data_IF_349818878992
#
_entry.id   IF_349818878992
#
_cell.length_a   1.000
_cell.length_b   1.000
_cell.length_c   1.000
_cell.angle_alpha   90.00
_cell.angle_beta   90.00
_cell.angle_gamma   90.00
#
_symmetry.space_group_name_H-M   'P 1'
#
loop_
_entity.id
_entity.type
_entity.pdbx_description
1 polymer ?
#
# COMPACT_ATOMS: atom_id res chain seq x y z
N UNK A 1 -16.25 14.78 -18.33
CA UNK A 1 -15.25 15.39 -16.91
C UNK A 1 -14.08 16.07 -17.73
N UNK A 2 -13.45 17.20 -17.50
CA UNK A 2 -12.29 17.71 -17.42
C UNK A 2 -11.38 16.78 -17.18
N UNK A 3 -10.38 16.09 -17.98
CA UNK A 3 -9.45 14.98 -17.70
C UNK A 3 -8.67 15.52 -16.72
N UNK A 4 -8.50 17.14 -16.66
CA UNK A 4 -6.88 17.74 -16.03
C UNK A 4 -7.69 18.54 -14.98
N UNK A 5 -8.75 18.14 -14.69
CA UNK A 5 -9.77 18.75 -13.75
C UNK A 5 -9.86 17.00 -12.42
N UNK A 6 -10.01 16.23 -13.20
CA UNK A 6 -10.42 14.76 -12.28
C UNK A 6 -8.78 14.56 -11.69
N UNK A 7 -7.86 14.73 -12.78
CA UNK A 7 -6.48 13.79 -12.82
C UNK A 7 -6.04 14.72 -11.30
N UNK A 8 -6.15 15.95 -11.46
CA UNK A 8 -5.91 17.46 -10.24
C UNK A 8 -6.21 16.47 -8.77
N UNK A 9 -7.96 16.30 -8.96
CA UNK A 9 -8.52 15.75 -7.78
C UNK A 9 -7.78 14.85 -7.33
N UNK A 10 -7.66 13.32 -8.30
CA UNK A 10 -6.73 12.84 -7.76
C UNK A 10 -5.33 13.03 -7.19
N UNK A 11 -4.57 13.65 -7.96
CA UNK A 11 -3.19 13.96 -7.14
C UNK A 11 -3.32 14.91 -5.69
N UNK A 12 -4.43 15.96 -6.06
CA UNK A 12 -4.61 16.54 -4.13
C UNK A 12 -4.98 15.44 -3.25
N UNK A 13 -5.67 14.38 -3.63
CA UNK A 13 -6.14 13.41 -2.69
C UNK A 13 -4.76 12.13 -2.24
N UNK A 14 -3.93 12.29 -2.83
CA UNK A 14 -2.61 11.41 -3.09
C UNK A 14 -1.58 12.19 -2.39
N UNK A 15 -1.79 13.22 -2.25
CA UNK A 15 -0.73 13.81 -1.53
C UNK A 15 -1.16 14.55 0.02
N UNK A 16 -2.72 14.01 0.10
CA UNK A 16 -3.17 14.40 1.52
C UNK A 16 -2.91 13.31 2.47
N UNK A 17 -2.64 11.95 1.71
CA UNK A 17 -2.22 10.64 2.48
C UNK A 17 -0.96 10.71 3.06
N UNK A 18 -0.01 11.90 2.88
CA UNK A 18 1.38 12.22 3.44
C UNK A 18 1.11 12.95 4.30
N UNK A 19 1.45 12.71 5.92
CA UNK A 19 1.18 13.67 6.89
C UNK A 19 1.81 14.68 6.96
N UNK A 20 3.37 14.44 6.63
CA UNK A 20 4.31 15.79 6.63
C UNK A 20 3.79 16.81 5.59
N UNK A 21 2.47 16.31 4.15
CA UNK A 21 2.73 17.56 3.58
C UNK A 21 1.29 18.48 4.13
N UNK A 22 1.18 19.80 3.92
CA UNK A 22 -0.64 20.22 4.47
C UNK A 22 -0.61 21.14 2.43
N UNK A 23 -1.56 20.10 2.34
CA UNK A 23 -2.20 20.87 0.87
C UNK A 23 -2.65 22.32 0.46
N UNK A 24 -1.90 23.17 -0.01
CA UNK A 24 -2.72 24.13 -0.56
C UNK A 24 -3.42 23.97 -2.06
N UNK A 25 -4.94 24.22 -1.98
CA UNK A 25 -5.14 23.89 -3.68
C UNK A 25 -5.21 25.55 -3.89
N UNK A 26 -4.63 25.33 -5.37
CA UNK A 26 -4.54 25.77 -6.53
C UNK A 26 -5.68 27.53 -6.84
N UNK A 27 -6.59 26.77 -6.49
CA UNK A 27 -8.48 27.32 -6.44
C UNK A 27 -8.46 28.32 -8.02
N UNK A 28 -8.72 28.99 -8.13
CA UNK A 28 -8.88 29.86 -9.59
C UNK A 28 -7.66 29.85 -10.37
N UNK A 29 -6.38 30.34 -9.80
CA UNK A 29 -5.34 30.10 -10.45
C UNK A 29 -4.73 28.75 -11.42
N UNK A 30 -5.28 27.55 -10.84
CA UNK A 30 -5.81 26.22 -11.69
C UNK A 30 -6.53 26.50 -13.03
N UNK A 31 -7.65 27.63 -13.37
CA UNK A 31 -8.65 27.78 -14.42
C UNK A 31 -7.80 28.32 -15.29
N UNK A 32 -6.72 29.27 -15.53
CA UNK A 32 -6.30 29.57 -16.23
C UNK A 32 -5.61 28.63 -17.40
N UNK A 33 -5.63 28.60 -18.89
CA UNK A 33 -5.88 27.79 -19.71
C UNK A 33 -4.62 27.98 -20.09
N UNK A 34 -3.78 29.30 -19.33
CA UNK A 34 -2.39 29.59 -20.14
C UNK A 34 -0.90 28.30 -19.49
N UNK A 35 -0.74 27.80 -19.98
CA UNK A 35 0.63 27.29 -19.48
C UNK A 35 1.23 27.75 -17.98
N UNK A 36 1.19 27.11 -17.18
CA UNK A 36 1.99 27.88 -15.69
C UNK A 36 3.48 27.73 -15.97
N UNK A 37 3.56 28.66 -16.20
CA UNK A 37 5.41 29.35 -16.72
C UNK A 37 6.11 29.14 -15.23
N UNK A 38 7.46 29.06 -15.41
CA UNK A 38 7.70 28.85 -13.95
C UNK A 38 7.63 30.31 -13.07
N UNK A 39 8.12 31.26 -13.52
CA UNK A 39 7.64 32.63 -13.05
C UNK A 39 6.75 32.81 -12.14
N UNK A 40 5.76 32.21 -12.70
CA UNK A 40 3.96 32.30 -12.41
C UNK A 40 3.67 31.36 -11.12
N UNK A 41 4.61 30.39 -11.43
CA UNK A 41 4.54 29.56 -10.36
C UNK A 41 5.47 29.63 -9.27
N UNK A 42 6.28 30.23 -9.24
CA UNK A 42 7.30 30.85 -8.10
C UNK A 42 6.52 32.25 -7.27
N UNK A 43 5.32 33.07 -8.40
CA UNK A 43 4.85 33.89 -7.60
C UNK A 43 3.37 33.57 -6.72
N UNK A 44 3.23 32.20 -7.65
CA UNK A 44 1.67 31.54 -6.79
C UNK A 44 2.39 31.35 -5.36
N UNK A 45 3.06 30.32 -5.54
CA UNK A 45 3.99 29.90 -4.26
C UNK A 45 4.26 30.84 -3.15
N UNK A 46 4.36 31.76 -3.23
CA UNK A 46 4.70 32.97 -2.62
C UNK A 46 3.59 33.68 -2.04
N UNK A 47 2.71 33.77 -2.95
CA UNK A 47 1.30 34.90 -2.64
C UNK A 47 1.01 34.15 -1.72
N UNK A 48 0.65 32.07 -2.12
CA UNK A 48 0.19 30.96 -0.70
C UNK A 48 0.69 31.18 -0.02
N UNK A 49 1.97 30.67 0.56
CA UNK A 49 2.75 30.89 0.94
C UNK A 49 3.23 29.50 1.59
N UNK A 50 3.10 28.68 0.12
CA UNK A 50 3.55 27.63 0.16
C UNK A 50 5.23 27.08 0.05
N UNK A 51 5.61 26.04 0.57
CA UNK A 51 6.77 25.86 0.34
C UNK A 51 7.46 25.06 -0.94
N UNK A 52 6.36 24.59 -1.07
CA UNK A 52 7.02 23.45 -2.58
C UNK A 52 5.08 23.80 -3.61
N UNK A 53 5.66 24.05 -4.99
CA UNK A 53 4.84 24.02 -5.44
C UNK A 53 4.99 22.89 -7.01
N UNK A 54 3.77 22.00 -7.02
CA UNK A 54 4.07 21.38 -8.37
C UNK A 54 2.95 21.52 -9.71
N UNK A 55 3.91 21.29 -10.33
CA UNK A 55 3.25 21.92 -12.08
C UNK A 55 3.70 20.98 -12.75
N UNK A 56 2.42 20.73 -13.76
CA UNK A 56 2.84 19.58 -14.67
C UNK A 56 1.97 19.46 -15.98
N UNK A 57 1.76 18.55 -16.81
CA UNK A 57 0.98 18.67 -17.92
C UNK A 57 0.67 17.01 -17.80
N UNK A 58 -0.48 16.90 -18.10
CA UNK A 58 -1.45 15.45 -18.82
C UNK A 58 -1.72 15.76 -20.38
N UNK A 59 -0.90 13.99 -20.51
CA UNK A 59 -1.52 14.32 -22.59
C UNK A 59 -2.14 12.96 -22.46
N UNK A 60 -3.40 12.71 -23.39
CA UNK A 60 -3.76 11.72 -23.48
C UNK A 60 -3.75 11.20 -25.06
N UNK A 61 -2.91 10.57 -25.60
CA UNK A 61 -3.03 9.43 -26.65
C UNK A 61 -3.35 8.11 -27.22
N UNK A 62 -4.96 8.46 -27.56
CA UNK A 62 -5.63 7.29 -27.81
C UNK A 62 -5.81 6.57 -26.09
N UNK A 63 -5.68 5.53 -25.79
CA UNK A 63 -5.94 4.57 -24.62
C UNK A 63 -4.89 5.09 -23.41
N UNK A 64 -3.79 5.94 -23.91
CA UNK A 64 -2.71 6.31 -23.05
C UNK A 64 -2.59 7.56 -22.08
N UNK A 65 -2.50 7.77 -21.42
CA UNK A 65 -2.16 8.79 -20.75
C UNK A 65 -0.35 8.88 -20.08
N UNK A 66 0.23 10.45 -20.38
CA UNK A 66 0.85 10.70 -19.95
C UNK A 66 1.18 12.13 -19.15
N UNK A 67 1.73 11.27 -18.07
CA UNK A 67 1.53 12.29 -16.81
C UNK A 67 3.61 13.43 -16.81
N UNK A 68 3.53 14.14 -16.95
CA UNK A 68 4.81 14.97 -16.87
C UNK A 68 4.78 16.11 -15.65
N UNK A 69 5.70 15.95 -14.59
CA UNK A 69 5.39 16.89 -13.91
C UNK A 69 6.36 17.28 -12.70
N UNK A 70 6.73 18.47 -12.60
CA UNK A 70 8.21 18.69 -11.76
C UNK A 70 7.65 19.14 -10.55
N UNK A 71 8.31 19.63 -9.40
CA UNK A 71 8.46 20.10 -8.13
C UNK A 71 9.36 21.21 -7.93
N UNK A 72 8.77 22.29 -7.30
CA UNK A 72 9.38 23.47 -7.13
C UNK A 72 9.92 24.02 -5.78
N UNK A 73 10.92 24.55 -5.29
CA UNK A 73 11.24 24.58 -4.11
C UNK A 73 11.04 25.86 -4.08
N UNK A 74 10.13 26.83 -3.68
CA UNK A 74 9.66 28.18 -3.61
C UNK A 74 11.23 29.27 -2.59
N UNK A 75 11.32 28.65 -1.54
CA UNK A 75 12.12 29.51 -0.68
C UNK A 75 14.00 29.52 -2.06
N UNK A 76 13.89 28.67 -1.87
CA UNK A 76 15.26 28.05 -2.94
C UNK A 76 15.23 28.38 -4.08
N UNK A 77 14.12 28.49 -5.21
CA UNK A 77 13.61 28.88 -6.40
C UNK A 77 14.51 28.08 -7.63
N UNK A 78 14.73 26.88 -6.45
CA UNK A 78 14.80 25.73 -7.01
C UNK A 78 13.88 24.38 -7.95
N UNK A 79 14.40 24.07 -8.97
CA UNK A 79 13.60 23.10 -9.85
C UNK A 79 14.10 21.70 -9.57
N UNK A 80 13.36 20.65 -8.96
CA UNK A 80 13.79 19.56 -9.05
C UNK A 80 13.90 18.62 -10.36
N UNK A 81 14.65 17.69 -11.01
CA UNK A 81 13.96 16.87 -12.26
C UNK A 81 12.62 16.76 -12.23
N UNK A 82 12.03 16.84 -13.20
CA UNK A 82 10.67 16.27 -13.64
C UNK A 82 10.46 14.54 -13.86
N UNK A 83 9.33 14.14 -13.29
CA UNK A 83 9.39 12.95 -13.41
C UNK A 83 8.41 13.14 -14.22
N UNK A 84 8.28 11.42 -15.02
CA UNK A 84 7.19 10.86 -16.04
C UNK A 84 6.51 9.59 -15.65
N UNK A 85 5.07 9.61 -16.21
CA UNK A 85 4.41 8.76 -16.01
C UNK A 85 3.48 8.19 -16.70
N UNK A 86 3.48 7.13 -17.21
CA UNK A 86 2.83 6.50 -18.10
C UNK A 86 1.91 5.03 -17.88
N UNK A 87 0.95 5.04 -18.48
CA UNK A 87 -0.62 4.62 -17.98
C UNK A 87 -1.39 4.00 -18.80
N UNK A 88 -2.42 3.22 -19.26
CA UNK A 88 -3.47 3.11 -20.07
C UNK A 88 -4.56 3.46 -18.56
N UNK A 89 -5.39 4.39 -19.58
CA UNK A 89 -6.57 4.85 -19.22
C UNK A 89 -7.50 3.97 -17.78
N UNK A 90 -7.31 2.90 -18.50
CA UNK A 90 -7.93 1.62 -17.44
C UNK A 90 -7.36 1.38 -16.21
N UNK A 91 -5.89 1.43 -16.13
CA UNK A 91 -5.33 1.67 -14.84
C UNK A 91 -5.62 2.45 -14.03
N UNK A 92 -6.68 3.31 -14.28
CA UNK A 92 -7.23 4.19 -13.73
C UNK A 92 -6.16 5.57 -13.25
N UNK A 93 -6.78 6.75 -13.01
CA UNK A 93 -6.19 8.23 -12.90
C UNK A 93 -5.66 8.23 -11.62
N UNK A 94 -6.30 7.47 -10.01
CA UNK A 94 -5.45 7.46 -8.84
C UNK A 94 -4.16 6.70 -9.02
N UNK A 95 -3.95 5.65 -10.02
CA UNK A 95 -2.85 4.98 -9.50
C UNK A 95 -2.07 5.66 -10.43
N UNK A 96 -1.93 6.34 -11.50
CA UNK A 96 -0.85 7.32 -12.35
C UNK A 96 -0.51 8.66 -11.00
N UNK A 97 -1.57 8.97 -10.65
CA UNK A 97 -1.50 9.95 -9.30
C UNK A 97 -0.15 9.56 -7.84
N UNK A 98 -0.74 8.57 -7.94
CA UNK A 98 0.26 8.08 -6.68
C UNK A 98 1.42 7.91 -6.69
N UNK A 99 1.50 7.31 -7.99
CA UNK A 99 2.99 6.92 -9.08
C UNK A 99 3.60 8.02 -8.73
N UNK A 100 3.24 9.22 -9.61
CA UNK A 100 3.48 10.64 -9.99
C UNK A 100 4.01 11.41 -8.79
N UNK A 101 3.33 10.85 -7.56
CA UNK A 101 3.41 12.16 -6.15
C UNK A 101 4.74 11.45 -5.58
N UNK A 102 4.81 9.95 -5.43
CA UNK A 102 5.86 9.24 -5.00
C UNK A 102 7.46 9.76 -5.98
N UNK A 103 7.25 10.07 -7.27
CA UNK A 103 7.96 10.20 -7.76
C UNK A 103 8.71 11.46 -7.93
N UNK A 104 7.72 12.41 -7.65
CA UNK A 104 8.38 13.93 -7.04
C UNK A 104 8.31 14.24 -6.12
N UNK A 105 7.84 13.54 -4.87
CA UNK A 105 8.19 13.35 -3.45
C UNK A 105 9.79 12.96 -3.45
N UNK A 106 10.24 11.66 -4.19
CA UNK A 106 11.40 11.40 -3.62
C UNK A 106 12.76 12.46 -4.42
N UNK A 107 12.58 13.44 -4.89
CA UNK A 107 13.32 14.42 -5.01
C UNK A 107 13.91 15.48 -4.12
N UNK A 108 12.11 15.44 -2.74
CA UNK A 108 12.45 16.43 -1.81
C UNK A 108 13.03 16.25 -0.44
N UNK A 109 13.26 14.51 -0.53
CA UNK A 109 13.45 14.26 1.08
C UNK A 109 12.13 14.28 1.94
N UNK A 110 11.29 14.36 1.68
CA UNK A 110 9.77 13.87 2.11
C UNK A 110 10.18 12.68 2.63
N UNK A 111 10.10 11.83 1.59
CA UNK A 111 9.88 10.58 1.64
C UNK A 111 10.96 9.47 2.41
N UNK A 112 10.76 9.37 3.53
CA UNK A 112 11.37 8.04 4.56
C UNK A 112 11.57 7.29 3.47
N UNK A 113 13.00 6.91 3.39
CA UNK A 113 13.09 5.48 2.79
C UNK A 113 13.11 4.32 4.13
N UNK A 114 12.98 3.07 3.45
CA UNK A 114 13.08 2.07 4.30
C UNK A 114 14.24 1.40 4.02
N UNK A 115 15.34 1.70 5.48
CA UNK A 115 16.48 0.88 5.11
C UNK A 115 16.85 -0.41 5.57
N UNK A 116 16.02 -1.15 6.09
CA UNK A 116 15.71 -2.65 5.89
C UNK A 116 13.89 -3.09 6.00
N UNK A 117 14.45 -4.54 6.11
CA UNK A 117 12.53 -4.77 6.42
C UNK A 117 12.79 -6.38 7.08
N UNK A 118 12.49 -6.15 8.64
CA UNK A 118 12.88 -7.35 9.49
C UNK A 118 11.34 -8.61 9.50
N UNK A 119 11.28 -9.61 9.32
CA UNK A 119 10.31 -10.11 10.28
C UNK A 119 10.63 -10.66 11.64
N UNK A 120 9.71 -10.89 12.18
CA UNK A 120 9.79 -11.32 13.43
C UNK A 120 8.50 -12.00 13.89
N UNK A 121 8.59 -13.46 14.96
CA UNK A 121 7.50 -14.40 14.92
C UNK A 121 7.21 -15.64 14.26
N UNK A 122 7.90 -15.78 12.95
CA UNK A 122 8.15 -16.25 12.11
C UNK A 122 9.06 -17.88 13.00
N UNK A 123 8.89 -19.02 12.56
CA UNK A 123 9.93 -20.36 13.13
C UNK A 123 9.61 -21.26 11.90
N UNK A 124 8.97 -21.50 11.28
CA UNK A 124 8.80 -22.81 10.87
C UNK A 124 8.57 -21.85 8.68
N UNK A 125 8.22 -21.00 8.80
CA UNK A 125 8.13 -20.34 7.44
C UNK A 125 9.20 -19.10 7.63
N UNK A 126 10.20 -19.14 6.39
CA UNK A 126 11.08 -18.55 5.92
C UNK A 126 10.91 -17.41 6.06
N UNK A 127 12.11 -16.06 6.95
CA UNK A 127 11.78 -14.94 6.15
C UNK A 127 11.87 -14.59 4.78
N UNK A 128 12.78 -14.76 4.12
CA UNK A 128 12.89 -15.05 2.86
C UNK A 128 11.40 -14.94 2.22
N UNK A 129 10.75 -16.11 2.52
CA UNK A 129 9.82 -16.35 1.62
C UNK A 129 8.37 -15.33 2.26
N UNK A 130 8.78 -14.98 3.11
CA UNK A 130 7.36 -13.78 3.13
C UNK A 130 7.98 -12.69 2.84
N UNK A 131 9.38 -12.15 3.06
CA UNK A 131 10.03 -11.03 2.32
C UNK A 131 9.38 -10.85 0.46
N UNK A 132 9.85 -11.82 -0.17
CA UNK A 132 9.27 -12.21 -1.52
C UNK A 132 7.85 -11.87 -1.92
N UNK A 133 6.83 -11.55 -1.38
CA UNK A 133 5.77 -11.66 -1.44
C UNK A 133 5.07 -10.04 -1.07
N UNK A 134 6.32 -8.95 -0.45
CA UNK A 134 6.33 -8.12 -0.06
C UNK A 134 6.22 -6.89 -1.21
N UNK A 135 5.46 -6.15 -1.77
CA UNK A 135 5.70 -4.69 -2.29
C UNK A 135 6.74 -3.88 -1.85
N UNK A 136 6.58 -3.45 -0.54
CA UNK A 136 7.64 -3.10 0.41
C UNK A 136 8.78 -3.11 -0.02
N UNK A 137 10.30 -3.01 -0.52
CA UNK A 137 11.43 -3.05 -0.40
C UNK A 137 12.49 -2.32 0.43
N UNK A 138 13.17 -2.73 0.70
CA UNK A 138 14.63 -1.62 1.24
C UNK A 138 15.34 -0.55 0.02
N UNK A 139 15.39 0.18 0.23
CA UNK A 139 16.24 1.25 -0.76
C UNK A 139 14.50 1.87 -0.99
N UNK A 140 13.78 1.33 -1.57
CA UNK A 140 11.84 1.63 -1.77
C UNK A 140 11.76 3.02 -0.62
N UNK A 141 10.80 4.10 -0.63
CA UNK A 141 10.02 4.69 0.24
C UNK A 141 9.19 4.06 0.63
N UNK A 142 9.08 4.19 1.62
CA UNK A 142 7.93 3.98 2.72
C UNK A 142 6.74 4.60 2.63
N UNK A 143 5.51 3.48 2.07
CA UNK A 143 4.59 3.63 2.09
C UNK A 143 3.24 3.34 3.07
N UNK A 144 2.12 3.52 3.31
CA UNK A 144 1.54 3.31 4.09
C UNK A 144 0.64 2.46 3.73
N UNK A 145 0.16 2.66 2.45
CA UNK A 145 -0.75 1.94 1.57
C UNK A 145 -0.07 0.29 1.06
N UNK A 146 1.19 0.70 1.03
CA UNK A 146 2.02 -0.91 0.06
C UNK A 146 2.20 -1.69 1.87
N UNK A 147 2.40 -0.83 2.91
CA UNK A 147 2.27 -1.46 4.68
C UNK A 147 1.19 -2.34 4.66
N UNK A 148 -0.51 -1.63 4.48
CA UNK A 148 -1.30 -2.02 4.71
C UNK A 148 -1.77 -3.23 3.22
N UNK A 149 -1.15 -3.23 2.38
CA UNK A 149 -1.27 -3.78 1.18
C UNK A 149 -0.53 -5.68 1.45
N UNK A 150 0.88 -5.23 1.74
CA UNK A 150 1.67 -6.20 2.92
C UNK A 150 1.13 -6.83 4.04
N UNK A 151 0.61 -6.75 4.76
CA UNK A 151 -0.20 -7.45 5.91
C UNK A 151 -1.29 -7.89 5.70
N UNK A 152 -2.21 -7.39 4.23
CA UNK A 152 -3.22 -8.50 3.43
C UNK A 152 -2.18 -9.49 2.96
N UNK A 153 -1.40 -9.04 1.72
CA UNK A 153 -0.82 -10.41 1.76
C UNK A 153 0.16 -11.54 2.56
N UNK A 154 0.45 -11.08 3.31
CA UNK A 154 1.54 -11.95 3.99
C UNK A 154 -0.02 -12.63 4.79
N UNK A 155 -1.25 -12.17 5.08
CA UNK A 155 -2.61 -12.49 5.61
C UNK A 155 -2.87 -13.98 4.91
N UNK A 156 -3.05 -13.60 3.47
CA UNK A 156 -3.87 -13.89 2.10
C UNK A 156 -2.72 -15.61 2.06
N UNK A 157 -1.20 -15.37 2.28
CA UNK A 157 -0.47 -17.01 2.29
C UNK A 157 -1.43 -17.83 3.63
N UNK A 158 -1.97 -17.61 4.15
CA UNK A 158 -2.70 -18.83 4.96
C UNK A 158 -2.39 -19.61 6.26
N UNK A 159 -1.14 -19.43 6.62
CA UNK A 159 -0.14 -19.41 7.23
C UNK A 159 -0.04 -18.89 8.91
N UNK A 160 -0.38 -17.43 9.00
CA UNK A 160 -0.17 -16.79 9.87
C UNK A 160 -2.17 -16.70 10.39
N UNK A 161 -2.19 -16.62 11.60
CA UNK A 161 -3.30 -16.26 12.79
C UNK A 161 -3.85 -14.67 12.92
N UNK A 162 -2.19 -14.05 12.92
CA UNK A 162 -1.72 -12.77 12.95
C UNK A 162 -0.61 -12.15 12.65
N UNK A 163 -0.84 -10.79 11.87
CA UNK A 163 0.21 -10.03 11.17
C UNK A 163 -0.13 -8.74 11.40
N UNK A 164 1.06 -8.09 12.44
CA UNK A 164 0.72 -6.51 12.43
C UNK A 164 2.73 -5.81 11.44
N UNK A 165 2.42 -4.89 11.47
CA UNK A 165 3.67 -4.06 11.28
C UNK A 165 3.74 -2.48 12.05
N UNK A 166 4.97 -2.55 12.40
CA UNK A 166 5.83 -1.08 12.86
C UNK A 166 7.37 -0.35 12.20
N UNK A 167 7.14 0.86 11.81
CA UNK A 167 8.26 1.68 11.66
C UNK A 167 9.28 1.97 12.59
N UNK A 168 10.29 1.57 12.81
CA UNK A 168 10.81 2.52 13.68
C UNK A 168 12.44 3.35 12.85
N UNK A 169 12.71 4.37 13.38
CA UNK A 169 13.98 4.97 13.23
C UNK A 169 15.32 4.67 13.95
N UNK A 170 16.09 4.34 13.25
CA UNK A 170 17.30 4.06 13.40
C UNK A 170 18.50 4.57 12.75
N UNK A 171 19.41 4.49 13.38
CA UNK A 171 20.77 5.17 12.82
C UNK A 171 20.76 4.94 11.06
N UNK A 172 20.77 4.15 10.58
CA UNK A 172 20.42 3.74 8.83
C UNK A 172 19.73 3.87 8.10
N UNK A 173 18.18 4.51 9.03
CA UNK A 173 17.38 4.71 8.74
C UNK A 173 16.10 4.30 8.92
N UNK A 174 14.65 4.54 8.00
CA UNK A 174 13.46 3.52 8.76
C UNK A 174 13.59 2.15 8.84
N UNK A 175 12.99 1.34 9.61
CA UNK A 175 13.45 -0.22 9.99
C UNK A 175 11.42 -0.45 9.93
N UNK A 176 11.41 -1.21 8.81
CA UNK A 176 9.87 -1.77 8.87
C UNK A 176 9.74 -3.49 9.30
N UNK A 177 9.52 -3.41 10.34
CA UNK A 177 9.17 -4.65 10.85
C UNK A 177 7.32 -5.34 11.12
N UNK A 178 7.70 -6.51 9.81
CA UNK A 178 6.65 -7.19 10.17
C UNK A 178 6.45 -8.40 11.20
N UNK A 179 5.73 -8.29 11.89
CA UNK A 179 5.78 -9.45 13.45
C UNK A 179 4.61 -10.25 12.83
N UNK A 180 4.33 -11.60 13.13
CA UNK A 180 3.29 -12.43 12.39
C UNK A 180 3.76 -13.23 14.10
N UNK A 181 1.97 -14.17 13.78
CA UNK A 181 2.50 -15.24 14.47
C UNK A 181 1.67 -16.57 13.87
N UNK A 182 2.47 -17.48 13.62
CA UNK A 182 2.01 -18.46 13.06
C UNK A 182 1.01 -19.58 13.36
N UNK A 183 0.09 -19.57 12.17
CA UNK A 183 -1.09 -20.34 12.36
C UNK A 183 -0.65 -21.70 12.61
N UNK A 184 -1.46 -22.51 13.92
CA UNK A 184 -1.06 -23.48 14.22
C UNK A 184 -1.78 -24.68 13.52
N UNK A 185 -1.02 -26.18 12.91
CA UNK A 185 -1.44 -27.36 12.97
C UNK A 185 -2.98 -27.60 13.43
N UNK A 186 -3.79 -27.78 12.39
CA UNK A 186 -4.99 -28.44 12.85
C UNK A 186 -4.78 -30.02 13.73
N UNK A 187 -4.66 -30.27 14.90
CA UNK A 187 -4.34 -31.47 16.01
C UNK A 187 -5.58 -32.24 15.64
N UNK A 188 -6.62 -31.86 15.63
CA UNK A 188 -8.32 -33.00 16.28
C UNK A 188 -9.41 -31.92 15.43
N UNK A 189 -10.05 -32.57 14.85
CA UNK A 189 -11.53 -32.50 13.88
C UNK A 189 -12.12 -32.56 14.79
N UNK A 190 -12.85 -32.35 15.61
CA UNK A 190 -14.01 -33.03 17.00
C UNK A 190 -15.53 -32.82 16.14
N UNK A 191 -16.62 -33.51 15.89
CA UNK A 191 -17.79 -33.28 15.37
C UNK A 191 -18.51 -33.71 16.04
N UNK A 192 -19.52 -32.70 16.77
CA UNK A 192 -20.55 -32.75 17.51
C UNK A 192 -22.12 -32.33 17.25
N UNK A 193 -22.93 -33.20 17.46
CA UNK A 193 -24.45 -33.44 17.15
C UNK A 193 -24.75 -34.41 16.15
N UNK A 194 -23.96 -34.76 15.20
CA UNK A 194 -24.17 -35.41 14.34
C UNK A 194 -24.66 -36.68 14.28
N UNK A 195 -26.18 -36.61 14.56
CA UNK A 195 -27.09 -37.55 14.52
C UNK A 195 -27.42 -38.56 13.69
N UNK A 196 -27.57 -37.98 12.50
CA UNK A 196 -28.55 -38.30 10.54
C UNK A 196 -27.29 -38.78 9.69
N UNK A 197 -25.67 -37.94 10.54
CA UNK A 197 -24.69 -38.20 9.42
C UNK A 197 -23.62 -38.90 9.77
N UNK A 198 -23.21 -39.74 9.20
CA UNK A 198 -22.16 -40.44 9.87
C UNK A 198 -21.01 -39.85 9.42
N UNK A 199 -19.90 -39.63 10.32
CA UNK A 199 -18.63 -39.22 10.95
C UNK A 199 -17.64 -39.55 9.68
N UNK A 200 -17.62 -40.55 9.02
CA UNK A 200 -16.60 -40.47 7.44
C UNK A 200 -17.44 -39.47 6.35
N UNK A 201 -18.87 -39.71 6.64
CA UNK A 201 -19.10 -38.82 5.25
C UNK A 201 -19.27 -37.53 5.67
N UNK A 202 -19.30 -37.05 6.85
CA UNK A 202 -19.09 -35.54 7.12
C UNK A 202 -17.23 -35.00 6.83
N UNK A 203 -16.31 -35.98 7.22
CA UNK A 203 -14.86 -35.69 6.84
C UNK A 203 -14.49 -36.00 5.43
N UNK A 204 -15.35 -36.68 4.95
CA UNK A 204 -14.92 -37.14 3.28
C UNK A 204 -15.16 -35.38 2.33
N UNK A 205 -16.64 -35.21 3.47
CA UNK A 205 -17.19 -33.53 2.52
C UNK A 205 -16.10 -32.73 2.66
N UNK A 206 -15.37 -32.65 3.89
CA UNK A 206 -15.02 -31.83 4.70
C UNK A 206 -13.56 -31.03 3.45
N UNK A 207 -13.11 -29.72 3.46
CA UNK A 207 -12.32 -29.34 2.68
C UNK A 207 -11.10 -28.94 3.38
N UNK A 208 -11.25 -29.38 4.31
CA UNK A 208 -10.30 -29.07 5.79
C UNK A 208 -9.62 -30.53 6.08
N UNK A 209 -8.36 -31.04 6.24
CA UNK A 209 -7.89 -32.16 6.77
C UNK A 209 -7.18 -32.37 8.20
N UNK A 210 -7.35 -33.29 9.22
CA UNK A 210 -6.04 -32.75 10.46
C UNK A 210 -4.59 -32.97 9.73
N UNK A 211 -3.44 -32.05 10.44
CA UNK A 211 -2.15 -32.54 9.98
C UNK A 211 -1.86 -30.48 9.21
N UNK A 212 -3.21 -30.08 8.11
CA UNK A 212 -3.06 -29.20 7.31
C UNK A 212 -3.02 -28.11 8.16
N UNK A 213 -2.35 -26.63 7.68
CA UNK A 213 -2.31 -25.02 8.44
C UNK A 213 -3.64 -25.13 8.56
N UNK A 214 -3.63 -24.31 10.02
CA UNK A 214 -5.29 -23.85 9.62
C UNK A 214 -5.19 -22.44 9.48
N UNK A 215 -6.03 -22.58 8.25
CA UNK A 215 -6.43 -20.99 7.65
C UNK A 215 -7.81 -21.52 7.54
N UNK A 216 -8.33 -20.02 8.77
CA UNK A 216 -9.37 -18.92 9.33
C UNK A 216 -10.47 -19.15 7.77
N UNK A 217 -9.80 -19.00 6.53
CA UNK A 217 -11.00 -18.60 5.61
C UNK A 217 -11.38 -20.06 4.90
N UNK A 218 -11.03 -21.26 5.66
CA UNK A 218 -11.35 -22.68 5.15
C UNK A 218 -12.56 -22.56 6.35
N UNK A 219 -12.75 -22.20 7.64
CA UNK A 219 -13.25 -22.67 8.63
C UNK A 219 -14.68 -22.13 8.08
N UNK A 220 -14.70 -20.66 7.83
CA UNK A 220 -15.92 -19.86 7.62
C UNK A 220 -17.06 -20.77 6.97
N UNK A 221 -16.55 -21.54 6.19
CA UNK A 221 -17.81 -22.22 5.29
C UNK A 221 -18.01 -23.44 5.54
N UNK A 222 -17.78 -23.74 6.99
CA UNK A 222 -18.54 -25.02 7.67
C UNK A 222 -20.18 -24.59 8.07
N UNK A 223 -20.87 -25.58 7.83
CA UNK A 223 -21.71 -25.71 7.98
C UNK A 223 -22.35 -25.19 9.91
N UNK A 224 -22.85 -24.25 10.45
CA UNK A 224 -23.43 -24.13 11.90
C UNK A 224 -23.51 -25.46 12.86
N UNK A 225 -22.53 -25.60 13.32
CA UNK A 225 -22.19 -26.99 14.38
C UNK A 225 -20.79 -27.14 14.66
N UNK A 226 -19.68 -26.94 13.89
CA UNK A 226 -18.36 -27.84 14.03
C UNK A 226 -17.83 -26.50 14.96
N UNK A 227 -17.02 -27.10 15.93
CA UNK A 227 -16.13 -26.40 17.00
C UNK A 227 -14.82 -27.50 16.75
N UNK A 228 -13.56 -25.92 16.41
CA UNK A 228 -12.74 -26.91 16.42
C UNK A 228 -11.42 -26.48 17.47
N UNK A 229 -10.42 -26.75 18.25
CA UNK A 229 -9.92 -27.02 19.10
C UNK A 229 -8.74 -26.86 18.88
N UNK A 230 -7.58 -25.95 18.99
CA UNK A 230 -6.35 -25.65 18.91
C UNK A 230 -5.57 -26.86 20.14
N UNK A 231 -4.22 -27.34 19.74
CA UNK A 231 -3.36 -27.78 20.66
C UNK A 231 -2.24 -27.16 21.08
N UNK A 232 -2.65 -26.82 22.27
CA UNK A 232 -1.32 -25.98 22.38
C UNK A 232 -0.08 -27.12 22.92
N UNK A 233 0.71 -26.89 22.00
CA UNK A 233 2.05 -28.11 22.67
C UNK A 233 2.93 -27.07 22.58
N UNK A 234 3.41 -27.17 24.16
CA UNK A 234 4.30 -26.81 24.70
C UNK A 234 6.27 -26.74 24.18
#
# INVERSE_FOLDING_TARGET
VNLQESFYNHLVKEFQKESAIEVIRAGDFAKSSVAVTKSKAISTGKALKADYVVTGSITQFGETLNIDAQIINIAQEKIFPSASVQGKESTGQEALAAEIKTALLAHTGFLDTIARIDIAGNRRVGAEAIRQQLRSKAGSPLSEENISADIKTIYKMGLFEDVSAKVTTEAEGKVLTFTVVEAGLISEIRLIGNKKLDRDDILGAMSVKTRQSLNHAKIFIMPKGITMSRSANA
#
